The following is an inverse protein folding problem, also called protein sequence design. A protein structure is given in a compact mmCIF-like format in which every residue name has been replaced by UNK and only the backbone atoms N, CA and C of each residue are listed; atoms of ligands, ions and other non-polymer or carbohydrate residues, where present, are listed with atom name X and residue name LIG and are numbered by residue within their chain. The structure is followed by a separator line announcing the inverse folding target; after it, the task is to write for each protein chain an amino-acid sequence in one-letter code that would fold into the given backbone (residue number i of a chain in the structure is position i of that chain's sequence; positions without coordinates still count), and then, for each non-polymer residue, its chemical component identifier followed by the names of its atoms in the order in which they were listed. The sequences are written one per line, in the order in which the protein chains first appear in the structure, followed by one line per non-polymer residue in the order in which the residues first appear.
data_IF_637305034018
#
_entry.id   IF_637305034018
#
_cell.length_a   1.000
_cell.length_b   1.000
_cell.length_c   1.000
_cell.angle_alpha   90.00
_cell.angle_beta   90.00
_cell.angle_gamma   90.00
#
_symmetry.space_group_name_H-M   'P 1'
#
loop_
_entity.id
_entity.type
_entity.pdbx_description
1 polymer ?
#
# COMPACT_ATOMS: atom_id res chain seq x y z
N UNK A 1 -17.56 -15.16 -14.07
CA UNK A 1 -15.60 -14.97 -14.96
C UNK A 1 -15.73 -13.84 -14.25
N UNK A 2 -14.13 -13.01 -13.48
CA UNK A 2 -14.08 -11.71 -13.43
C UNK A 2 -13.94 -11.16 -14.77
N UNK A 3 -14.53 -9.58 -14.53
CA UNK A 3 -14.24 -9.03 -15.56
C UNK A 3 -12.88 -8.01 -15.65
N UNK A 4 -12.11 -7.65 -16.11
CA UNK A 4 -10.93 -6.92 -16.35
C UNK A 4 -10.93 -5.95 -15.70
N UNK A 5 -11.91 -5.50 -15.68
CA UNK A 5 -12.48 -4.28 -14.77
C UNK A 5 -12.70 -4.39 -13.38
N UNK A 6 -12.98 -5.62 -13.06
CA UNK A 6 -13.25 -5.95 -11.33
C UNK A 6 -11.57 -6.69 -10.78
N UNK A 7 -10.98 -7.08 -11.99
CA UNK A 7 -9.41 -7.03 -11.59
C UNK A 7 -8.91 -5.88 -11.64
N UNK A 8 -9.23 -5.19 -12.26
CA UNK A 8 -8.44 -3.90 -12.54
C UNK A 8 -8.71 -2.90 -11.06
N UNK A 9 -9.97 -3.18 -10.38
CA UNK A 9 -10.30 -2.35 -9.38
C UNK A 9 -9.47 -2.99 -8.32
N UNK A 10 -9.93 -4.64 -7.97
CA UNK A 10 -8.67 -5.33 -6.64
C UNK A 10 -7.58 -4.92 -7.02
N UNK A 11 -6.59 -4.92 -8.29
CA UNK A 11 -5.52 -4.54 -7.73
C UNK A 11 -4.96 -2.93 -7.19
N UNK A 12 -5.93 -2.55 -7.86
CA UNK A 12 -5.70 -1.11 -7.49
C UNK A 12 -5.60 -0.62 -5.87
N UNK A 13 -6.91 -1.51 -5.56
CA UNK A 13 -7.19 -1.34 -4.07
C UNK A 13 -6.22 -2.07 -3.54
N UNK A 14 -5.46 -3.02 -3.89
CA UNK A 14 -4.10 -3.64 -3.45
C UNK A 14 -2.84 -3.26 -3.61
N UNK A 15 -2.97 -2.18 -4.23
CA UNK A 15 -1.81 -1.16 -4.65
C UNK A 15 -1.83 -0.11 -3.25
N UNK A 16 -3.16 0.39 -3.07
CA UNK A 16 -3.33 1.77 -2.09
C UNK A 16 -3.15 1.44 -0.74
N UNK A 17 -3.19 -0.27 -0.41
CA UNK A 17 -3.19 -0.70 0.92
C UNK A 17 -1.74 -0.89 1.03
N UNK A 18 -0.52 -1.60 -0.40
CA UNK A 18 0.51 -1.35 -0.04
C UNK A 18 1.60 -0.11 0.37
N UNK A 19 1.12 0.87 -0.22
CA UNK A 19 1.37 1.93 -0.54
C UNK A 19 1.08 2.97 1.01
N UNK A 20 0.27 2.31 1.55
CA UNK A 20 -0.14 2.92 2.87
C UNK A 20 0.88 2.23 4.05
N UNK A 21 0.94 0.99 3.99
CA UNK A 21 1.77 0.62 4.40
C UNK A 21 3.23 0.89 4.29
N UNK A 22 3.77 0.89 3.35
CA UNK A 22 5.42 1.46 3.10
C UNK A 22 5.30 2.70 3.86
N UNK A 23 4.48 3.74 3.80
CA UNK A 23 4.58 4.98 4.53
C UNK A 23 4.67 4.76 6.10
N UNK A 24 3.82 3.79 6.38
CA UNK A 24 3.96 3.43 7.47
C UNK A 24 5.12 2.87 8.23
N UNK A 25 5.73 2.13 7.73
CA UNK A 25 7.41 1.91 7.83
C UNK A 25 8.09 2.57 7.27
N UNK A 26 7.90 3.54 6.59
CA UNK A 26 9.09 4.64 6.43
C UNK A 26 8.75 5.39 7.95
N UNK A 27 7.78 5.88 7.95
CA UNK A 27 7.73 6.64 9.17
C UNK A 27 8.29 6.39 10.82
N UNK A 28 8.24 4.96 10.89
CA UNK A 28 8.81 4.06 11.86
C UNK A 28 10.23 4.38 12.14
N UNK A 29 10.66 3.80 10.65
CA UNK A 29 11.96 4.27 10.29
C UNK A 29 12.35 5.56 10.33
N UNK A 30 11.63 6.72 10.07
CA UNK A 30 12.24 8.07 10.80
C UNK A 30 12.21 7.85 12.34
N UNK A 31 11.24 7.68 12.73
CA UNK A 31 11.41 7.84 14.53
C UNK A 31 12.54 7.18 14.88
N UNK A 32 13.27 5.83 14.39
CA UNK A 32 13.88 5.06 14.95
C UNK A 32 15.79 6.11 14.92
N UNK A 33 15.08 6.69 13.61
CA UNK A 33 17.11 7.73 13.52
C UNK A 33 17.23 8.83 13.97
N UNK A 34 15.95 9.19 14.70
CA UNK A 34 15.53 10.88 15.52
C UNK A 34 15.90 9.97 17.02
N UNK A 35 16.30 8.80 17.17
CA UNK A 35 17.00 8.41 18.44
C UNK A 35 18.29 8.43 18.36
#
# INVERSE_FOLDING_TARGET
MTSAKDEKEMLEEEKEILENRLKAIESQLENLKKE
#
